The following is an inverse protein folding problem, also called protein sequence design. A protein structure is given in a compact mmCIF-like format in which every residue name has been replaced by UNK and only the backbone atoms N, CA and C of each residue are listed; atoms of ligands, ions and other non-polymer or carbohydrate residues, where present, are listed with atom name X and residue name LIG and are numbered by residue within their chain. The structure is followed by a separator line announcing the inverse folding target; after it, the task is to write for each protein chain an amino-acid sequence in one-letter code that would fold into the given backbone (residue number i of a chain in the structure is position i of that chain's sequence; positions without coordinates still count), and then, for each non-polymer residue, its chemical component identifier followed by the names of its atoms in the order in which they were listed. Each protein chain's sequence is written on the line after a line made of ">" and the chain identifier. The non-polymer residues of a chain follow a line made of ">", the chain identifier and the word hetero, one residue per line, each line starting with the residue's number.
data_IF_113015651029
#
_entry.id   IF_113015651029
#
_cell.length_a   1.000
_cell.length_b   1.000
_cell.length_c   1.000
_cell.angle_alpha   90.00
_cell.angle_beta   90.00
_cell.angle_gamma   90.00
#
_symmetry.space_group_name_H-M   'P 1'
#
loop_
_entity.id
_entity.type
_entity.pdbx_description
1 polymer ?
#
# COMPACT_ATOMS: atom_id res chain seq x y z
N UNK A 1 4.68 -19.60 -23.07
CA UNK A 1 4.58 -19.96 -21.65
C UNK A 1 3.30 -20.10 -20.98
N UNK A 2 2.84 -20.77 -20.67
CA UNK A 2 1.57 -20.93 -20.03
C UNK A 2 1.05 -20.78 -18.32
N UNK A 3 3.05 -20.45 -18.07
CA UNK A 3 2.57 -20.19 -16.48
C UNK A 3 2.58 -19.12 -15.77
N UNK A 4 2.69 -18.35 -16.84
CA UNK A 4 2.36 -16.75 -16.81
C UNK A 4 1.48 -15.78 -17.59
N UNK A 5 0.84 -15.22 -16.67
CA UNK A 5 -0.24 -14.19 -17.22
C UNK A 5 -0.01 -13.22 -17.43
N UNK A 6 0.15 -12.59 -18.43
CA UNK A 6 0.80 -11.23 -18.69
C UNK A 6 -1.36 -10.03 -19.29
N UNK A 7 -1.25 -9.28 -18.67
CA UNK A 7 -2.96 -8.62 -18.42
C UNK A 7 -2.22 -6.69 -18.70
N UNK A 8 -3.26 -5.99 -19.21
CA UNK A 8 -2.83 -4.61 -18.79
C UNK A 8 -4.26 -4.32 -17.60
N UNK A 9 -3.56 -3.68 -16.74
CA UNK A 9 -4.57 -2.92 -15.50
C UNK A 9 -3.80 -4.30 -14.12
N UNK A 10 -3.05 -4.75 -14.68
CA UNK A 10 -2.94 -6.08 -13.51
C UNK A 10 -2.30 -4.82 -12.07
N UNK A 11 -1.58 -4.58 -12.54
CA UNK A 11 -0.95 -2.96 -11.99
C UNK A 11 -2.40 -1.77 -11.94
N UNK A 12 -2.84 -1.74 -11.34
CA UNK A 12 -3.00 -2.14 -9.95
C UNK A 12 -4.42 -2.80 -9.45
N UNK A 13 -5.34 -3.25 -10.44
CA UNK A 13 -6.35 -3.99 -10.09
C UNK A 13 -5.89 -5.27 -9.45
N UNK A 14 -4.96 -5.85 -9.26
CA UNK A 14 -4.93 -7.09 -8.59
C UNK A 14 -4.81 -6.69 -7.28
N UNK A 15 -4.25 -5.57 -6.76
CA UNK A 15 -3.71 -5.27 -5.20
C UNK A 15 -5.39 -4.30 -4.96
N UNK A 16 -6.23 -3.83 -5.66
CA UNK A 16 -7.44 -3.08 -5.50
C UNK A 16 -8.57 -4.08 -5.12
N UNK A 17 -8.57 -5.75 -6.05
CA UNK A 17 -9.03 -7.02 -5.85
C UNK A 17 -8.86 -7.69 -4.43
N UNK A 18 -7.76 -7.75 -4.04
CA UNK A 18 -7.35 -8.53 -3.05
C UNK A 18 -7.30 -7.87 -1.78
N UNK A 19 -7.46 -6.18 -1.69
CA UNK A 19 -7.59 -5.16 -0.94
C UNK A 19 -8.89 -5.38 -0.54
N UNK A 20 -10.16 -4.89 -1.39
CA UNK A 20 -11.32 -5.33 -1.31
C UNK A 20 -11.99 -6.75 -0.61
N UNK A 21 -11.44 -7.73 -1.08
CA UNK A 21 -11.48 -9.12 -0.79
C UNK A 21 -11.09 -9.51 1.22
N UNK A 22 -10.59 -8.41 1.39
CA UNK A 22 -9.80 -8.82 2.65
C UNK A 22 -10.66 -7.52 3.76
N UNK A 23 -11.21 -6.50 3.10
CA UNK A 23 -12.15 -5.30 3.68
C UNK A 23 -13.17 -6.58 3.90
N UNK A 24 -13.69 -6.71 2.78
CA UNK A 24 -15.57 -7.60 2.71
C UNK A 24 -15.33 -8.86 4.16
N UNK A 25 -14.32 -9.23 4.23
CA UNK A 25 -13.78 -10.93 4.70
C UNK A 25 -13.34 -10.13 6.41
N UNK A 26 -12.57 -9.23 6.60
CA UNK A 26 -12.59 -8.35 8.06
C UNK A 26 -14.20 -8.25 8.65
N UNK A 27 -14.89 -7.25 7.66
CA UNK A 27 -16.30 -6.89 7.77
C UNK A 27 -17.18 -7.85 8.37
N UNK A 28 -17.11 -9.07 7.86
CA UNK A 28 -17.91 -10.30 8.08
C UNK A 28 -17.26 -11.31 9.21
N UNK A 29 -16.32 -11.22 9.63
CA UNK A 29 -15.62 -11.52 11.05
C UNK A 29 -15.94 -10.78 12.67
N UNK A 30 -16.10 -9.76 11.77
CA UNK A 30 -16.39 -8.60 12.90
C UNK A 30 -15.31 -8.42 13.98
N UNK A 31 -13.59 -8.55 13.54
CA UNK A 31 -12.64 -8.57 13.80
C UNK A 31 -11.78 -7.14 13.85
N UNK A 32 -12.96 -6.32 13.29
CA UNK A 32 -12.39 -4.61 13.28
C UNK A 32 -12.56 -4.25 14.89
N UNK A 33 -13.52 -4.88 15.31
CA UNK A 33 -13.83 -4.86 16.98
C UNK A 33 -14.67 -2.74 16.64
N UNK A 34 -13.71 -1.94 17.49
CA UNK A 34 -14.51 -0.31 17.80
C UNK A 34 -13.45 0.27 16.46
N UNK A 35 -12.68 0.02 15.28
CA UNK A 35 -11.95 0.28 14.26
C UNK A 35 -12.72 0.91 13.11
N UNK A 36 -12.33 1.71 12.82
CA UNK A 36 -13.09 1.96 11.66
C UNK A 36 -11.83 1.93 10.61
N UNK A 37 -12.36 0.60 9.53
CA UNK A 37 -11.98 0.20 8.18
C UNK A 37 -12.61 1.13 7.11
N UNK A 38 -11.39 1.48 6.77
CA UNK A 38 -11.24 2.04 5.31
C UNK A 38 -10.65 1.53 3.82
N UNK A 39 -11.05 1.39 2.78
CA UNK A 39 -10.93 1.08 1.70
C UNK A 39 -10.60 2.30 0.70
N UNK A 40 -9.48 2.69 0.59
CA UNK A 40 -9.45 3.88 -0.68
C UNK A 40 -8.95 3.09 -2.24
N UNK A 41 -8.86 3.83 -3.39
CA UNK A 41 -8.53 3.09 -4.58
C UNK A 41 -8.68 4.39 -4.95
N UNK A 42 -7.40 4.98 -5.40
CA UNK A 42 -7.31 6.30 -6.43
C UNK A 42 -6.96 6.40 -7.70
N UNK A 43 -8.09 7.04 -8.14
CA UNK A 43 -7.33 7.50 -9.96
C UNK A 43 -5.87 8.28 -10.11
N UNK A 44 -5.51 8.32 -11.10
CA UNK A 44 -4.66 8.95 -11.54
C UNK A 44 -3.13 8.78 -11.30
N UNK A 45 -3.22 7.97 -10.94
CA UNK A 45 -1.26 7.09 -10.53
C UNK A 45 -0.47 7.56 -11.34
N UNK A 46 -0.53 6.82 -12.53
CA UNK A 46 0.38 7.15 -14.08
C UNK A 46 0.71 8.28 -14.21
N UNK A 47 -0.15 9.62 -13.62
CA UNK A 47 -0.03 10.88 -14.27
C UNK A 47 0.51 11.65 -12.98
N UNK A 48 0.59 11.11 -11.69
CA UNK A 48 1.18 11.81 -10.64
C UNK A 48 0.46 12.26 -9.61
N UNK A 49 -0.97 11.34 -9.46
CA UNK A 49 -2.05 11.61 -8.25
C UNK A 49 -2.28 12.71 -8.26
N UNK A 50 -1.79 13.85 -8.50
CA UNK A 50 -2.07 15.55 -7.80
C UNK A 50 -3.38 15.95 -8.94
N UNK A 51 -4.60 15.22 -8.61
CA UNK A 51 -6.02 15.51 -8.80
C UNK A 51 -6.66 15.49 -7.70
N UNK A 52 -8.37 15.75 -8.22
CA UNK A 52 -9.54 15.53 -7.06
C UNK A 52 -9.99 14.29 -6.34
N UNK A 53 -9.64 13.27 -7.41
CA UNK A 53 -9.44 12.23 -7.33
C UNK A 53 -8.10 10.75 -6.93
N UNK A 54 -7.06 11.54 -7.15
CA UNK A 54 -5.63 10.84 -6.62
C UNK A 54 -5.75 11.34 -5.21
N UNK A 55 -4.60 9.85 -4.99
CA UNK A 55 -4.39 10.15 -3.51
C UNK A 55 -3.67 11.19 -3.14
N UNK A 56 -2.81 12.23 -4.03
CA UNK A 56 -2.42 13.51 -3.07
C UNK A 56 -3.25 14.71 -3.39
N UNK A 57 -4.57 14.07 -3.72
CA UNK A 57 -5.81 15.23 -3.61
C UNK A 57 -6.67 15.24 -2.30
N UNK A 58 -7.88 15.95 -2.13
CA UNK A 58 -8.27 16.33 -0.47
C UNK A 58 -9.40 15.04 -0.88
N UNK A 59 -9.85 14.17 -1.46
CA UNK A 59 -10.45 13.22 -1.32
C UNK A 59 -10.80 12.35 -0.25
N UNK A 60 -9.52 11.84 0.58
CA UNK A 60 -9.58 11.16 1.36
C UNK A 60 -9.48 11.49 2.67
N UNK A 61 -9.01 12.91 2.58
CA UNK A 61 -8.80 13.35 3.93
C UNK A 61 -10.36 14.17 4.24
N UNK A 62 -10.80 14.79 3.33
CA UNK A 62 -12.60 15.09 3.19
C UNK A 62 -13.43 14.24 4.04
N UNK A 63 -13.28 12.94 3.43
CA UNK A 63 -13.56 11.76 3.73
C UNK A 63 -13.74 11.65 5.22
N UNK A 64 -12.56 11.38 5.59
CA UNK A 64 -12.42 10.85 6.99
C UNK A 64 -12.58 12.06 7.78
N UNK A 65 -12.52 13.62 7.78
CA UNK A 65 -12.55 14.65 8.55
C UNK A 65 -14.31 14.30 8.59
N UNK A 66 -15.42 14.36 7.78
CA UNK A 66 -16.62 14.35 7.83
C UNK A 66 -17.08 12.86 8.31
N UNK A 67 -16.31 12.20 8.42
CA UNK A 67 -16.57 10.86 8.80
C UNK A 67 -16.73 10.81 10.06
N UNK A 68 -15.18 11.56 10.66
CA UNK A 68 -15.08 11.75 11.90
C UNK A 68 -15.94 13.12 13.29
N UNK A 69 -16.10 13.72 11.97
CA UNK A 69 -17.67 14.56 12.42
C UNK A 69 -19.19 14.23 12.54
N UNK A 70 -19.29 13.25 11.52
CA UNK A 70 -20.93 12.33 11.57
C UNK A 70 -20.74 11.37 12.83
N UNK A 71 -19.82 10.79 13.46
CA UNK A 71 -19.49 10.24 14.84
C UNK A 71 -19.25 10.95 15.95
N UNK A 72 -19.77 12.33 15.93
CA UNK A 72 -19.32 13.17 16.94
C UNK A 72 -18.14 13.63 17.54
N UNK A 73 -17.26 13.02 17.01
CA UNK A 73 -15.36 13.24 17.35
C UNK A 73 -15.12 14.80 17.20
N UNK A 74 -14.62 15.65 18.09
CA UNK A 74 -14.07 16.68 18.01
C UNK A 74 -12.62 16.79 16.95
N UNK A 75 -11.79 18.14 17.08
CA UNK A 75 -10.90 18.14 16.14
C UNK A 75 -9.56 17.36 17.02
N UNK A 76 -9.17 17.32 18.13
CA UNK A 76 -8.59 16.43 19.23
C UNK A 76 -8.40 15.19 18.71
N UNK A 77 -9.94 14.82 18.64
CA UNK A 77 -9.88 13.12 18.19
C UNK A 77 -9.88 12.64 17.09
N UNK A 78 -9.68 13.65 16.12
CA UNK A 78 -9.44 13.31 15.18
C UNK A 78 -8.33 13.50 14.87
N UNK A 79 -7.13 14.16 15.51
CA UNK A 79 -5.77 13.62 15.59
C UNK A 79 -5.52 12.76 16.50
N UNK A 80 -5.71 11.94 17.51
CA UNK A 80 -5.73 11.13 18.36
C UNK A 80 -6.46 9.91 17.76
N UNK A 81 -7.21 9.90 16.17
CA UNK A 81 -7.46 8.93 15.31
C UNK A 81 -6.73 8.44 14.38
N UNK A 82 -5.92 9.74 13.76
CA UNK A 82 -5.05 9.38 12.78
C UNK A 82 -3.75 8.76 13.34
N UNK A 83 -2.99 9.24 14.46
CA UNK A 83 -2.12 9.03 14.96
C UNK A 83 -1.96 7.77 15.56
N UNK A 84 -2.79 6.68 15.41
CA UNK A 84 -3.11 5.53 16.31
C UNK A 84 -3.15 4.77 14.61
N UNK A 85 -3.88 5.48 13.67
CA UNK A 85 -4.36 4.57 12.69
C UNK A 85 -2.64 4.37 11.45
N UNK A 86 -2.98 2.94 10.83
CA UNK A 86 -2.20 2.41 9.79
C UNK A 86 -3.06 2.32 8.75
N UNK A 87 -1.98 2.87 7.97
CA UNK A 87 -2.12 2.90 6.28
C UNK A 87 -1.49 1.78 5.30
N UNK A 88 -1.99 1.06 4.90
CA UNK A 88 -1.64 -0.02 3.82
C UNK A 88 -1.21 0.10 2.54
N UNK A 89 -0.80 0.57 1.74
CA UNK A 89 -0.07 1.11 0.71
C UNK A 89 0.25 -0.11 -0.22
N UNK A 90 -0.96 -0.43 -1.17
CA UNK A 90 -0.78 -1.75 -2.09
C UNK A 90 -0.76 -1.06 -3.24
N UNK A 91 0.07 -1.63 -3.84
CA UNK A 91 1.16 -1.34 -5.26
C UNK A 91 1.46 -2.72 -5.83
N UNK A 92 1.39 -2.33 -7.19
CA UNK A 92 2.50 -3.71 -7.59
C UNK A 92 3.98 -3.62 -7.31
N UNK A 93 4.79 -4.27 -7.66
CA UNK A 93 6.39 -3.77 -7.47
C UNK A 93 6.85 -4.62 -8.78
N UNK A 94 7.84 -4.32 -8.88
CA UNK A 94 8.65 -4.71 -9.93
C UNK A 94 9.59 -5.91 -9.70
N UNK A 95 9.38 -7.13 -10.09
CA UNK A 95 10.24 -8.64 -9.71
C UNK A 95 11.58 -8.10 -10.97
N UNK A 96 12.45 -9.02 -10.57
CA UNK A 96 13.56 -8.90 -11.65
C UNK A 96 13.64 -9.16 -12.73
N UNK A 97 14.03 -9.00 -13.89
CA UNK A 97 13.63 -9.03 -15.19
C UNK A 97 14.92 -9.90 -15.43
N UNK A 98 15.46 -10.81 -16.35
CA UNK A 98 17.04 -11.33 -17.15
C UNK A 98 17.66 -10.50 -17.69
N UNK A 99 16.38 -9.60 -18.15
CA UNK A 99 17.57 -8.54 -19.16
C UNK A 99 17.77 -7.45 -18.83
N UNK A 100 16.98 -7.04 -17.71
CA UNK A 100 16.93 -5.80 -16.47
C UNK A 100 17.89 -5.97 -15.03
N UNK A 101 18.57 -6.83 -14.75
CA UNK A 101 19.10 -6.93 -13.12
C UNK A 101 19.75 -6.21 -13.12
N UNK A 102 20.79 -5.64 -13.47
CA UNK A 102 21.61 -4.24 -13.15
C UNK A 102 20.75 -3.26 -12.88
N UNK A 103 19.24 -3.11 -12.76
CA UNK A 103 18.50 -2.23 -12.51
C UNK A 103 17.86 -1.97 -11.25
N UNK A 104 17.91 -3.44 -10.55
CA UNK A 104 17.59 -3.94 -9.24
C UNK A 104 19.08 -3.61 -8.20
N UNK A 105 18.55 -3.79 -6.87
CA UNK A 105 19.53 -3.82 -5.88
C UNK A 105 20.27 -5.85 -6.11
N UNK A 106 21.65 -5.67 -6.03
CA UNK A 106 22.23 -6.69 -6.10
C UNK A 106 21.84 -7.72 -5.20
N UNK A 107 21.52 -7.54 -3.78
CA UNK A 107 21.45 -8.63 -3.07
C UNK A 107 19.15 -8.64 -2.75
N UNK A 108 18.89 -7.93 -2.79
CA UNK A 108 17.27 -7.62 -2.53
C UNK A 108 16.42 -7.76 -4.20
N UNK A 109 16.86 -9.27 -4.37
CA UNK A 109 15.72 -9.28 -6.05
C UNK A 109 14.30 -10.11 -5.97
N UNK A 110 13.54 -8.88 -5.86
CA UNK A 110 11.77 -9.78 -5.72
C UNK A 110 11.79 -10.62 -7.34
N UNK A 111 11.43 -12.05 -6.82
CA UNK A 111 10.57 -12.84 -7.71
C UNK A 111 9.46 -13.23 -8.23
N UNK A 112 8.99 -12.83 -9.48
CA UNK A 112 7.33 -13.35 -9.36
C UNK A 112 6.39 -14.63 -9.12
N UNK A 113 5.81 -15.12 -8.44
CA UNK A 113 4.86 -15.40 -7.68
C UNK A 113 6.03 -15.89 -6.18
N UNK A 114 6.82 -14.86 -5.88
CA UNK A 114 7.44 -15.28 -4.60
C UNK A 114 6.77 -14.73 -3.30
N UNK A 115 5.60 -14.24 -3.34
CA UNK A 115 4.78 -13.34 -2.19
C UNK A 115 4.83 -11.61 -2.29
N UNK A 116 4.03 -11.39 -1.49
CA UNK A 116 4.31 -9.55 -1.62
C UNK A 116 5.56 -9.16 -1.48
N UNK A 117 5.90 -8.35 -1.45
CA UNK A 117 6.96 -7.16 -1.46
C UNK A 117 6.97 -5.74 -0.54
N UNK A 118 7.81 -5.88 0.43
CA UNK A 118 7.71 -5.00 1.04
C UNK A 118 8.46 -3.99 0.59
N UNK A 119 8.06 -2.05 -0.40
CA UNK A 119 8.82 -1.63 -0.45
C UNK A 119 10.25 -0.58 0.28
N UNK A 120 11.33 -0.56 -0.13
CA UNK A 120 12.13 0.35 0.71
C UNK A 120 12.89 1.37 0.23
N UNK A 121 12.88 2.65 0.83
CA UNK A 121 13.61 3.40 -0.16
C UNK A 121 14.68 4.46 0.88
N UNK A 122 16.19 4.10 0.83
CA UNK A 122 16.80 5.38 1.77
C UNK A 122 16.07 6.69 1.76
N UNK A 123 15.53 7.42 1.10
CA UNK A 123 14.98 8.92 0.60
C UNK A 123 13.66 8.81 1.40
N UNK A 124 13.23 7.91 2.25
CA UNK A 124 11.41 7.46 2.86
C UNK A 124 10.18 8.12 1.07
N UNK A 125 11.04 7.95 -0.24
CA UNK A 125 10.01 7.43 -0.78
C UNK A 125 8.56 6.79 -0.76
N UNK A 126 8.97 5.79 0.17
CA UNK A 126 8.16 4.65 0.98
C UNK A 126 8.01 4.60 2.45
N UNK A 127 6.73 5.22 3.19
CA UNK A 127 6.76 5.11 4.59
C UNK A 127 7.05 3.81 5.29
N UNK A 128 7.71 2.82 4.67
CA UNK A 128 8.35 1.61 5.36
C UNK A 128 9.15 2.03 6.44
N UNK A 129 9.03 1.49 7.54
CA UNK A 129 9.85 1.54 8.24
C UNK A 129 9.95 0.39 9.61
N UNK A 130 11.02 0.52 10.71
CA UNK A 130 10.67 -1.23 10.88
C UNK A 130 9.56 -1.51 11.81
N UNK A 131 9.29 -0.61 12.20
CA UNK A 131 7.78 -1.12 12.72
C UNK A 131 6.48 -1.81 11.87
N UNK A 132 6.57 -1.33 11.11
CA UNK A 132 5.38 -1.37 10.26
C UNK A 132 5.99 -2.39 9.04
N UNK A 133 6.95 -2.87 9.02
CA UNK A 133 7.76 -3.97 8.34
C UNK A 133 7.46 -5.07 9.33
N UNK A 134 7.93 -4.94 10.65
CA UNK A 134 7.58 -5.85 11.53
C UNK A 134 6.01 -6.81 11.72
N UNK A 135 5.09 -5.11 11.34
CA UNK A 135 3.83 -6.33 11.58
C UNK A 135 3.48 -7.08 10.37
N UNK A 136 3.79 -6.40 8.90
CA UNK A 136 3.83 -6.88 7.91
C UNK A 136 4.29 -8.31 7.59
N UNK A 137 5.32 -8.57 8.10
CA UNK A 137 6.10 -10.09 8.28
C UNK A 137 5.54 -10.93 9.04
N UNK A 138 4.67 -10.33 10.62
CA UNK A 138 4.08 -10.89 10.88
C UNK A 138 3.17 -11.36 10.02
N UNK A 139 1.73 -10.85 9.78
CA UNK A 139 0.70 -10.73 8.71
C UNK A 139 0.95 -11.97 7.76
N UNK A 140 2.41 -11.52 7.01
CA UNK A 140 2.44 -13.01 5.91
C UNK A 140 2.46 -14.43 6.80
N UNK A 141 3.30 -14.22 7.63
CA UNK A 141 3.74 -15.31 8.34
C UNK A 141 2.78 -16.15 9.35
N UNK A 142 1.78 -15.25 9.73
CA UNK A 142 0.41 -15.74 9.93
C UNK A 142 -0.79 -16.46 8.80
N UNK A 143 -0.48 -15.66 7.75
CA UNK A 143 -1.19 -15.84 6.58
C UNK A 143 -0.49 -17.13 5.75
N UNK A 144 0.56 -17.80 6.21
CA UNK A 144 1.64 -18.51 5.44
C UNK A 144 2.02 -17.91 4.02
N UNK A 145 2.34 -16.98 3.77
CA UNK A 145 2.82 -16.24 2.86
C UNK A 145 4.37 -15.71 2.80
N UNK A 146 4.82 -16.48 2.18
CA UNK A 146 6.20 -16.05 2.07
C UNK A 146 6.39 -13.90 1.73
N UNK A 147 7.16 -13.10 2.12
CA UNK A 147 7.68 -11.67 1.72
C UNK A 147 8.42 -11.93 1.31
N UNK A 148 8.84 -10.81 0.41
CA UNK A 148 10.29 -9.74 -0.32
C UNK A 148 10.33 -8.59 -0.02
N UNK A 149 11.69 -8.37 -0.16
CA UNK A 149 11.90 -6.82 -0.09
C UNK A 149 12.67 -6.26 -1.01
N UNK A 150 11.80 -5.31 -1.54
CA UNK A 150 12.28 -4.37 -2.87
C UNK A 150 13.00 -3.08 -2.18
N UNK A 151 14.19 -2.96 -2.67
CA UNK A 151 14.91 -1.75 -2.41
C UNK A 151 15.19 -1.11 -3.53
N UNK A 152 14.43 0.13 -3.50
CA UNK A 152 14.31 1.60 -4.91
C UNK A 152 15.22 1.99 -4.66
N UNK A 153 15.95 2.29 -5.81
CA UNK A 153 17.12 3.10 -6.38
C UNK A 153 17.05 4.36 -6.30
N UNK A 154 17.73 5.39 -5.16
CA UNK A 154 17.68 6.90 -4.54
C UNK A 154 17.96 7.63 -5.94
N UNK A 155 18.77 7.07 -6.80
CA UNK A 155 18.55 8.26 -7.78
C UNK A 155 17.43 8.17 -9.20
N UNK A 156 16.05 7.12 -8.45
CA UNK A 156 15.06 7.06 -9.52
C UNK A 156 14.08 7.66 -8.79
N UNK A 157 13.52 8.46 -9.49
CA UNK A 157 11.94 9.08 -9.10
C UNK A 157 11.33 7.38 -8.69
N UNK A 158 10.97 7.32 -7.21
CA UNK A 158 10.13 6.42 -7.20
C UNK A 158 8.70 6.76 -7.24
N UNK A 159 7.59 5.92 -8.09
CA UNK A 159 6.15 6.01 -8.23
C UNK A 159 6.01 5.32 -6.57
N UNK A 160 4.98 6.08 -5.65
CA UNK A 160 4.14 6.10 -4.91
C UNK A 160 2.65 6.55 -4.99
N UNK A 161 1.91 5.81 -4.36
CA UNK A 161 0.39 5.87 -4.66
C UNK A 161 0.19 7.23 -3.60
N UNK A 162 0.56 6.32 -2.28
CA UNK A 162 -0.20 6.79 -0.96
C UNK A 162 1.26 7.94 -0.37
N UNK A 163 2.58 7.87 -0.71
CA UNK A 163 3.28 8.70 -0.52
C UNK A 163 2.96 10.21 0.03
N UNK A 164 2.62 10.52 -0.63
CA UNK A 164 1.79 11.88 -0.12
C UNK A 164 1.18 12.21 0.93
N UNK A 165 0.40 10.65 1.23
CA UNK A 165 -0.74 10.75 2.59
C UNK A 165 -0.05 10.42 3.96
N UNK A 166 1.12 8.96 3.97
CA UNK A 166 1.96 8.71 4.84
C UNK A 166 2.91 9.48 5.22
N UNK A 167 3.40 10.59 4.36
CA UNK A 167 5.23 11.48 4.64
C UNK A 167 4.27 13.07 5.18
#
# INVERSE_FOLDING_TARGET
>A
NMDLVAAGRLDNLSSVYASLEAFIAALQSGDAGNDVLVLAAFDHEEVGSATISGAAGPLLENVLVRTAQALEADTEDLHRMFARSWCVSADAAHSVHPNYVGKHDPVTQPLVNHGPVVKMNANQRYASDAVTWALWERACRDAGVPSQVFVGNNDSPCGSTIGPITA
#
